data_IF_653780621861
#
_entry.id   IF_653780621861
#
_cell.length_a   1.000
_cell.length_b   1.000
_cell.length_c   1.000
_cell.angle_alpha   90.00
_cell.angle_beta   90.00
_cell.angle_gamma   90.00
#
_symmetry.space_group_name_H-M   'P 1'
#
loop_
_entity.id
_entity.type
_entity.pdbx_description
1 polymer ?
#
# COMPACT_ATOMS: atom_id res chain seq x y z
N UNK A 1 -12.13 22.26 -5.08
CA UNK A 1 -11.82 23.10 -3.97
C UNK A 1 -10.57 23.27 -3.80
N UNK A 2 -10.30 24.06 -2.86
CA UNK A 2 -9.10 25.17 -2.28
C UNK A 2 -7.98 23.81 -1.63
N UNK A 3 -6.85 23.88 -1.90
CA UNK A 3 -5.71 22.58 -1.73
C UNK A 3 -5.76 23.25 0.43
N UNK A 4 -6.19 22.09 0.84
CA UNK A 4 -5.98 21.80 2.22
C UNK A 4 -4.68 21.87 2.52
N UNK A 5 -4.49 23.31 3.87
CA UNK A 5 -2.77 23.38 4.11
C UNK A 5 -1.91 22.65 4.71
N UNK A 6 -0.74 22.55 4.92
CA UNK A 6 0.29 21.45 5.97
C UNK A 6 -0.15 21.58 7.13
N UNK A 7 -0.49 22.83 7.66
CA UNK A 7 -1.24 23.13 9.10
C UNK A 7 -2.34 22.47 9.35
N UNK A 8 -3.58 22.97 8.15
CA UNK A 8 -5.20 22.37 8.42
C UNK A 8 -5.00 20.93 8.12
N UNK A 9 -3.70 19.97 7.62
CA UNK A 9 -4.28 18.37 7.30
C UNK A 9 -3.53 18.13 8.90
N UNK A 10 -2.86 18.34 9.74
CA UNK A 10 -2.11 18.02 11.09
C UNK A 10 -3.38 18.70 12.01
N UNK A 11 -4.11 19.43 11.94
CA UNK A 11 -5.34 19.85 12.61
C UNK A 11 -6.20 19.00 12.82
N UNK A 12 -6.84 18.77 11.42
CA UNK A 12 -7.24 17.39 11.64
C UNK A 12 -7.02 15.87 11.22
N UNK A 13 -6.22 15.51 11.94
CA UNK A 13 -5.19 14.51 12.20
C UNK A 13 -5.19 13.62 10.87
N UNK A 14 -4.90 14.16 9.61
CA UNK A 14 -4.08 13.39 8.94
C UNK A 14 -2.70 12.78 8.99
N UNK A 15 -2.36 11.54 8.77
CA UNK A 15 -0.94 10.97 9.02
C UNK A 15 -0.85 10.47 10.14
N UNK A 16 -1.96 10.67 10.71
CA UNK A 16 -2.47 10.21 12.54
C UNK A 16 -3.84 8.71 12.40
N UNK A 17 -3.64 8.15 13.56
CA UNK A 17 -4.24 6.74 13.85
C UNK A 17 -3.40 5.54 13.52
N UNK A 18 -3.92 4.96 14.06
CA UNK A 18 -3.98 3.36 13.20
C UNK A 18 -5.22 2.74 12.81
N UNK A 19 -5.16 1.45 12.04
CA UNK A 19 -6.23 0.25 11.93
C UNK A 19 -7.25 1.55 10.98
N UNK A 20 -8.69 1.50 11.45
CA UNK A 20 -9.48 2.01 11.12
C UNK A 20 -9.37 3.60 10.94
N UNK A 21 -8.74 4.07 11.97
CA UNK A 21 -8.37 5.58 12.57
C UNK A 21 -7.74 6.68 11.58
N UNK A 22 -6.97 5.68 10.92
CA UNK A 22 -5.67 5.91 10.27
C UNK A 22 -6.55 7.19 9.24
N UNK A 23 -5.73 8.30 8.83
CA UNK A 23 -5.83 9.44 8.08
C UNK A 23 -4.71 9.37 7.03
N UNK A 24 -4.60 8.70 5.85
CA UNK A 24 -4.05 9.33 4.84
C UNK A 24 -3.23 10.72 4.71
N UNK A 25 -2.26 10.53 4.26
CA UNK A 25 -2.19 12.29 4.24
C UNK A 25 -1.97 12.85 2.88
N UNK A 26 -2.26 12.61 1.81
CA UNK A 26 -2.21 12.58 0.47
C UNK A 26 -3.51 11.50 0.04
N UNK A 27 -4.77 12.28 -0.31
CA UNK A 27 -6.57 11.55 -1.13
C UNK A 27 -5.80 11.41 -2.63
N UNK A 28 -6.77 10.58 -3.22
CA UNK A 28 -6.39 10.44 -4.43
C UNK A 28 -6.74 12.03 -5.00
N UNK A 29 -7.73 12.34 -4.80
CA UNK A 29 -8.67 14.04 -5.71
C UNK A 29 -7.70 14.97 -5.07
N UNK A 30 -6.62 15.32 -4.19
CA UNK A 30 -5.44 15.76 -4.53
C UNK A 30 -4.71 15.59 -5.13
N UNK A 31 -4.69 14.60 -5.95
CA UNK A 31 -3.40 14.39 -7.06
C UNK A 31 -4.08 14.20 -8.78
N UNK A 32 -2.95 15.06 -9.17
CA UNK A 32 -3.34 15.43 -10.93
C UNK A 32 -3.07 14.31 -11.55
N UNK A 33 -2.67 13.32 -11.21
CA UNK A 33 -2.08 12.25 -12.60
C UNK A 33 -3.62 11.36 -13.17
N UNK A 34 -3.70 12.00 -14.38
CA UNK A 34 -4.92 10.91 -15.05
C UNK A 34 -4.89 9.64 -15.04
N UNK A 35 -5.50 9.17 -14.12
CA UNK A 35 -5.66 7.59 -14.67
C UNK A 35 -5.10 6.38 -13.63
N UNK A 36 -4.62 7.04 -13.18
CA UNK A 36 -2.88 5.75 -12.23
C UNK A 36 -3.73 5.67 -11.22
N UNK A 37 -4.28 6.56 -9.92
CA UNK A 37 -4.90 6.32 -9.05
C UNK A 37 -6.21 5.43 -8.23
N UNK A 38 -6.07 4.89 -7.66
CA UNK A 38 -7.00 3.92 -7.03
C UNK A 38 -7.68 4.18 -5.84
N UNK A 39 -8.80 4.30 -5.06
CA UNK A 39 -9.30 3.89 -4.05
C UNK A 39 -10.14 2.55 -3.51
N UNK A 40 -9.21 2.16 -2.49
CA UNK A 40 -9.91 0.79 -2.58
C UNK A 40 -10.51 0.51 -1.08
N UNK A 41 -11.85 -0.23 -0.66
CA UNK A 41 -12.33 -0.21 0.47
C UNK A 41 -11.61 -1.20 1.37
N UNK A 42 -10.61 -1.04 2.31
CA UNK A 42 -10.07 -2.19 2.58
C UNK A 42 -11.19 -3.56 3.54
N UNK A 43 -10.97 -4.74 2.99
CA UNK A 43 -11.22 -6.11 3.03
C UNK A 43 -11.63 -5.94 4.91
N UNK A 44 -10.71 -5.82 5.59
CA UNK A 44 -10.37 -6.62 6.67
C UNK A 44 -10.67 -5.41 7.93
N UNK A 45 -10.22 -4.36 7.23
CA UNK A 45 -10.98 -2.94 8.48
C UNK A 45 -12.19 -2.20 7.88
N UNK A 46 -12.70 -2.26 6.31
CA UNK A 46 -13.55 -1.46 5.98
C UNK A 46 -12.91 0.06 5.57
N UNK A 47 -11.94 0.31 5.92
CA UNK A 47 -11.18 1.61 5.72
C UNK A 47 -11.02 1.88 4.40
N UNK A 48 -11.23 3.19 4.09
CA UNK A 48 -11.15 3.95 2.56
C UNK A 48 -9.78 3.81 2.40
N UNK A 49 -8.64 3.38 1.23
CA UNK A 49 -7.40 3.27 1.10
C UNK A 49 -6.98 4.29 -0.01
N UNK A 50 -5.98 4.88 -0.11
CA UNK A 50 -5.75 5.78 -1.23
C UNK A 50 -5.10 5.97 -2.28
N UNK A 51 -4.70 5.35 -2.89
CA UNK A 51 -3.68 4.39 -3.77
C UNK A 51 -3.21 5.50 -4.80
N UNK A 52 -2.26 5.88 -5.31
CA UNK A 52 -1.31 7.33 -6.03
C UNK A 52 -0.90 6.47 -7.71
N UNK A 53 -0.63 5.13 -7.28
CA UNK A 53 -0.25 4.61 -8.64
C UNK A 53 -0.71 2.84 -8.62
N UNK A 54 -0.50 2.44 -9.62
CA UNK A 54 -0.93 0.71 -10.38
C UNK A 54 0.20 0.18 -9.82
N UNK A 55 1.58 1.15 -9.76
CA UNK A 55 2.60 -0.24 -8.77
C UNK A 55 1.80 -0.35 -6.60
N UNK A 56 1.52 0.93 -6.51
CA UNK A 56 0.77 0.99 -5.25
C UNK A 56 -0.61 -0.27 -5.42
N UNK A 57 -1.23 0.04 -6.31
CA UNK A 57 -2.37 -0.91 -5.93
C UNK A 57 -1.93 -2.30 -6.02
N UNK A 58 -1.37 -2.81 -6.58
CA UNK A 58 -0.54 -4.27 -6.94
C UNK A 58 0.01 -4.79 -5.42
N UNK A 59 0.94 -3.95 -5.16
CA UNK A 59 1.53 -4.16 -4.04
C UNK A 59 0.89 -4.12 -2.38
N UNK A 60 -0.37 -3.38 -2.02
CA UNK A 60 -1.33 -2.81 -1.01
C UNK A 60 -2.26 -4.43 -1.52
N UNK A 61 -2.26 -4.92 -2.40
CA UNK A 61 -3.37 -6.34 -2.39
C UNK A 61 -2.14 -7.06 -2.29
N UNK A 62 -0.89 -7.40 -2.03
CA UNK A 62 -0.27 -8.20 -1.86
C UNK A 62 0.37 -8.09 -0.32
N UNK A 63 0.41 -6.89 0.17
CA UNK A 63 0.61 -6.51 1.76
C UNK A 63 -0.26 -6.51 2.81
N UNK A 64 -1.35 -6.53 1.75
CA UNK A 64 -2.95 -6.86 2.76
C UNK A 64 -2.82 -8.75 2.21
N UNK A 65 -2.76 -9.31 2.29
CA UNK A 65 -2.96 -10.59 1.70
C UNK A 65 -2.48 -11.20 2.22
N UNK A 66 -1.43 -10.88 2.84
CA UNK A 66 -0.06 -11.34 3.94
C UNK A 66 -0.72 -10.70 5.31
N UNK A 67 -1.33 -12.18 6.20
CA UNK A 67 -2.16 -11.88 7.51
C UNK A 67 -0.78 -11.47 8.68
N UNK A 68 0.53 -11.76 8.52
CA UNK A 68 1.45 -11.00 9.17
C UNK A 68 1.41 -9.35 9.20
N UNK A 69 0.67 -9.42 8.37
CA UNK A 69 0.66 -7.14 8.28
C UNK A 69 -0.30 -6.94 8.89
N UNK A 70 -0.58 -6.72 10.11
CA UNK A 70 -1.87 -6.06 10.84
C UNK A 70 -2.07 -4.73 11.18
N UNK A 71 -1.68 -3.83 9.85
CA UNK A 71 -1.87 -2.56 10.11
C UNK A 71 -0.88 -1.86 8.57
N UNK A 72 -1.42 -1.11 7.45
CA UNK A 72 -0.73 -0.35 6.50
C UNK A 72 -1.18 0.64 6.44
N UNK A 73 -0.52 1.39 6.59
CA UNK A 73 -0.45 2.98 6.26
C UNK A 73 -0.01 3.63 5.34
N UNK A 74 -0.83 4.21 4.58
CA UNK A 74 -0.12 4.55 3.39
C UNK A 74 -0.56 6.15 2.86
N UNK A 75 0.67 6.89 2.19
CA UNK A 75 0.81 7.84 1.95
C UNK A 75 1.65 8.31 3.50
N UNK A 76 2.09 7.70 4.45
CA UNK A 76 2.81 8.13 5.60
C UNK A 76 3.63 9.47 5.79
N UNK A 77 3.29 10.60 6.34
CA UNK A 77 3.84 11.19 6.34
C UNK A 77 5.52 11.93 7.12
N UNK A 78 6.85 11.70 6.49
CA UNK A 78 8.15 11.95 7.08
C UNK A 78 7.47 13.09 7.74
N UNK A 79 8.41 13.47 8.60
CA UNK A 79 8.68 14.54 9.81
C UNK A 79 9.94 15.38 8.92
N UNK A 80 9.47 16.65 8.47
CA UNK A 80 10.11 17.11 7.42
C UNK A 80 11.49 17.43 7.93
N UNK A 81 12.27 17.87 9.59
CA UNK A 81 13.11 18.53 10.14
C UNK A 81 13.86 16.85 10.20
N UNK A 82 13.14 16.07 9.82
CA UNK A 82 14.36 14.56 10.46
C UNK A 82 14.49 14.06 9.09
N UNK A 83 13.81 14.78 8.12
CA UNK A 83 13.93 13.91 6.53
C UNK A 83 15.35 15.00 6.06
N UNK A 84 15.44 16.15 6.48
CA UNK A 84 16.24 17.52 6.34
C UNK A 84 17.29 16.79 6.93
N UNK A 85 17.36 16.50 8.25
CA UNK A 85 18.33 15.47 8.76
C UNK A 85 19.04 14.55 8.20
N UNK A 86 18.01 13.63 7.94
CA UNK A 86 18.88 12.44 7.49
C UNK A 86 19.41 12.83 5.69
N UNK A 87 19.01 13.99 5.04
CA UNK A 87 19.66 14.46 4.11
C UNK A 87 20.98 15.20 4.26
N UNK A 88 20.91 15.88 4.96
CA UNK A 88 22.25 16.45 5.76
C UNK A 88 23.34 15.10 5.98
N UNK A 89 22.94 14.19 6.76
CA UNK A 89 23.62 13.04 6.87
C UNK A 89 24.15 12.40 5.37
N UNK A 90 23.69 12.20 4.48
CA UNK A 90 23.85 11.56 3.58
C UNK A 90 25.27 12.83 2.45
N UNK A 91 25.46 13.85 3.05
CA UNK A 91 25.72 15.37 2.37
C UNK A 91 24.80 15.95 1.48
N UNK A 92 23.99 15.30 1.06
CA UNK A 92 22.71 16.15 0.65
C UNK A 92 22.11 17.61 1.14
N UNK A 93 22.34 18.54 -0.36
CA UNK A 93 21.39 19.86 0.35
C UNK A 93 19.98 19.74 -0.81
N UNK A 94 19.04 20.23 -0.03
CA UNK A 94 17.94 20.14 -0.05
C UNK A 94 17.06 21.44 -0.01
N UNK A 95 16.90 22.23 -1.22
CA UNK A 95 16.57 23.54 -0.56
C UNK A 95 15.22 23.48 -0.10
N UNK A 96 15.08 24.31 0.51
CA UNK A 96 13.90 24.17 1.90
C UNK A 96 13.21 25.07 1.86
N UNK A 97 12.39 25.39 0.30
CA UNK A 97 11.91 26.50 -0.41
C UNK A 97 10.47 25.72 -0.53
N UNK A 98 9.90 24.50 -0.73
CA UNK A 98 8.61 24.08 -0.19
C UNK A 98 8.64 23.50 1.20
N UNK A 99 7.01 24.21 1.16
CA UNK A 99 6.02 23.45 2.84
C UNK A 99 5.73 22.04 1.89
N UNK A 100 6.40 21.44 1.33
CA UNK A 100 6.06 19.77 0.88
C UNK A 100 6.42 18.87 2.13
N UNK A 101 5.44 18.60 2.35
CA UNK A 101 5.51 17.15 3.16
C UNK A 101 6.24 15.77 2.50
N UNK A 102 7.05 15.37 2.52
CA UNK A 102 7.63 13.64 2.05
C UNK A 102 7.00 12.92 2.37
N UNK A 103 6.12 11.86 1.77
CA UNK A 103 5.65 10.74 2.40
C UNK A 103 6.24 9.19 1.93
N UNK A 104 6.45 8.06 2.65
CA UNK A 104 6.74 7.05 2.24
C UNK A 104 5.32 6.21 1.95
N UNK A 105 5.14 5.60 0.73
CA UNK A 105 4.30 4.91 0.09
C UNK A 105 3.38 4.25 0.99
N UNK A 106 3.99 3.53 1.86
CA UNK A 106 3.49 2.37 2.89
C UNK A 106 4.20 2.06 4.28
N UNK A 107 3.36 2.27 5.30
CA UNK A 107 4.27 2.14 6.33
C UNK A 107 3.49 0.69 7.02
N UNK A 108 4.09 -0.56 7.86
CA UNK A 108 3.40 -1.44 7.88
C UNK A 108 3.87 -1.83 9.36
N UNK A 109 2.84 -2.33 9.54
CA UNK A 109 2.82 -2.86 10.70
C UNK A 109 2.44 -4.45 10.98
N UNK A 110 3.91 -5.20 11.88
CA UNK A 110 3.96 -6.91 11.32
C UNK A 110 2.77 -7.13 13.09
N UNK A 111 2.88 -8.25 12.72
CA UNK A 111 1.77 -9.05 14.28
C UNK A 111 2.53 -9.17 15.11
N UNK A 112 4.36 -8.86 15.36
CA UNK A 112 5.25 -9.20 15.94
C UNK A 112 5.79 -7.38 16.74
N UNK A 113 4.87 -6.51 15.95
CA UNK A 113 5.01 -4.78 16.64
C UNK A 113 5.86 -4.78 15.68
N UNK A 114 6.79 -5.49 14.53
CA UNK A 114 7.68 -4.64 13.91
C UNK A 114 7.59 -4.08 12.95
N UNK A 115 8.01 -3.06 12.22
CA UNK A 115 7.56 -2.06 11.53
C UNK A 115 8.61 -1.91 10.09
N UNK A 116 7.84 -2.01 8.96
CA UNK A 116 8.54 -1.85 7.43
C UNK A 116 7.89 -0.85 6.51
N UNK A 117 9.04 0.30 5.98
CA UNK A 117 8.38 1.30 5.28
C UNK A 117 8.76 0.68 3.84
N UNK A 118 7.78 0.89 3.50
CA UNK A 118 7.99 1.08 1.95
C UNK A 118 7.81 2.28 0.77
N UNK A 119 8.79 2.26 -0.04
CA UNK A 119 8.60 2.93 -1.12
C UNK A 119 8.63 2.30 -2.46
N UNK A 120 7.39 2.50 -3.18
CA UNK A 120 6.58 1.47 -4.52
C UNK A 120 7.51 2.30 -6.16
N UNK A 121 7.90 1.31 -7.11
CA UNK A 121 8.17 2.67 -8.22
C UNK A 121 8.21 1.52 -9.08
N UNK A 122 7.50 2.02 -10.50
CA UNK A 122 6.71 1.59 -11.51
C UNK A 122 8.00 0.55 -12.05
N UNK A 123 9.51 0.40 -12.15
CA UNK A 123 10.37 -0.19 -12.69
C UNK A 123 12.12 -0.38 -11.66
N UNK A 124 12.52 -1.12 -12.35
CA UNK A 124 13.76 -0.61 -11.97
C UNK A 124 15.01 0.58 -12.26
N UNK A 125 14.62 1.27 -13.65
CA UNK A 125 14.61 1.86 -14.18
C UNK A 125 14.53 3.10 -13.47
N UNK A 126 15.13 3.77 -12.88
CA UNK A 126 15.33 5.10 -11.87
C UNK A 126 16.23 6.02 -11.84
N UNK A 127 15.36 7.05 -12.18
CA UNK A 127 16.46 8.25 -12.29
C UNK A 127 17.56 9.07 -11.44
N UNK A 128 18.27 9.66 -11.60
CA UNK A 128 18.98 10.25 -10.09
C UNK A 128 18.21 10.78 -9.03
N UNK A 129 17.61 11.60 -9.66
CA UNK A 129 16.78 12.21 -8.54
C UNK A 129 15.80 11.30 -7.90
N UNK A 130 15.23 9.98 -8.16
CA UNK A 130 14.80 8.99 -7.73
C UNK A 130 15.35 8.65 -6.58
N UNK A 131 16.81 7.85 -7.44
CA UNK A 131 17.92 7.11 -6.30
C UNK A 131 18.22 8.21 -5.11
N UNK A 132 18.07 9.77 -5.09
CA UNK A 132 18.54 9.99 -4.13
C UNK A 132 17.54 10.28 -2.80
N UNK A 133 16.10 10.86 -3.38
CA UNK A 133 14.88 10.72 -2.69
C UNK A 133 15.11 9.08 -2.30
N UNK A 134 15.38 8.00 -2.31
CA UNK A 134 15.69 7.03 -1.63
C UNK A 134 15.86 6.94 -0.68
N UNK A 135 17.32 7.18 -1.19
CA UNK A 135 18.53 7.03 -0.58
C UNK A 135 18.18 8.57 1.05
N UNK A 136 18.02 9.19 0.98
CA UNK A 136 17.39 10.10 2.03
C UNK A 136 15.94 9.68 2.88
N UNK A 137 15.05 8.92 2.16
CA UNK A 137 13.81 8.02 3.00
C UNK A 137 14.49 7.02 3.76
N UNK A 138 15.42 6.05 3.15
CA UNK A 138 16.04 4.82 3.86
C UNK A 138 16.62 5.34 5.11
N UNK A 139 17.62 6.49 4.49
CA UNK A 139 18.21 7.11 6.01
C UNK A 139 17.52 7.72 6.91
N UNK A 140 16.08 8.30 6.51
CA UNK A 140 15.21 8.83 7.50
C UNK A 140 14.54 7.38 8.56
N UNK A 141 14.17 6.40 7.76
CA UNK A 141 13.87 5.30 8.51
C UNK A 141 14.86 4.27 9.20
N UNK A 142 15.98 4.58 8.96
CA UNK A 142 17.09 3.81 10.07
C UNK A 142 17.41 4.54 10.97
N UNK A 143 17.28 6.24 10.84
CA UNK A 143 17.12 7.20 12.20
C UNK A 143 16.39 6.38 12.78
N UNK A 144 15.36 5.72 12.56
CA UNK A 144 13.94 5.48 13.54
C UNK A 144 13.96 4.28 13.96
N UNK A 145 15.06 3.62 13.46
CA UNK A 145 15.26 1.82 13.77
C UNK A 145 14.16 1.32 13.05
N UNK A 146 13.72 1.63 11.85
CA UNK A 146 12.80 1.03 10.94
C UNK A 146 12.96 0.69 9.60
N UNK A 147 12.72 -0.73 9.62
CA UNK A 147 13.63 -0.98 7.96
C UNK A 147 12.68 -0.25 6.57
N UNK A 148 14.21 -0.02 5.62
CA UNK A 148 12.91 0.18 4.40
C UNK A 148 13.52 -0.42 3.10
N UNK A 149 12.54 -0.52 2.76
CA UNK A 149 12.53 -1.41 1.15
C UNK A 149 12.05 -0.63 0.00
N UNK A 150 12.32 -0.84 -1.14
CA UNK A 150 11.84 -0.54 -2.83
C UNK A 150 11.14 -1.72 -2.84
N UNK A 151 9.94 -1.54 -3.06
CA UNK A 151 9.24 -2.32 -4.23
C UNK A 151 8.62 -2.24 -5.64
N UNK A 152 8.82 -2.61 -6.44
CA UNK A 152 8.63 -2.58 -7.68
C UNK A 152 7.36 -3.43 -8.40
N UNK A 153 6.80 -2.75 -8.91
CA UNK A 153 5.44 -3.02 -10.03
C UNK A 153 6.07 -4.32 -10.68
N UNK A 154 7.29 -4.55 -11.65
CA UNK A 154 7.59 -5.45 -12.69
C UNK A 154 7.70 -6.62 -11.46
N UNK A 155 8.25 -6.58 -10.23
CA UNK A 155 8.69 -7.61 -9.35
C UNK A 155 7.19 -8.96 -9.65
N UNK A 156 5.85 -8.24 -9.61
CA UNK A 156 4.54 -8.93 -9.75
C UNK A 156 3.93 -9.05 -11.14
N UNK A 157 3.81 -10.24 -10.96
CA UNK A 157 2.59 -10.98 -11.93
C UNK A 157 1.27 -10.10 -12.11
N UNK A 158 1.14 -9.81 -12.98
CA UNK A 158 -0.32 -9.00 -13.16
C UNK A 158 -1.41 -9.42 -12.52
N UNK A 159 -1.40 -11.10 -12.83
CA UNK A 159 -2.77 -11.57 -12.16
C UNK A 159 -2.42 -11.82 -11.06
N UNK A 160 -1.61 -11.77 -10.48
CA UNK A 160 -1.40 -12.21 -8.39
C UNK A 160 -2.32 -11.27 -7.82
N UNK A 161 -2.06 -9.79 -7.92
CA UNK A 161 -3.11 -8.64 -7.22
C UNK A 161 -4.29 -8.92 -7.79
N UNK A 162 -4.59 -8.86 -8.81
CA UNK A 162 -6.00 -9.36 -9.78
C UNK A 162 -6.53 -10.55 -9.35
N UNK A 163 -6.29 -11.82 -8.59
CA UNK A 163 -6.66 -13.13 -8.24
C UNK A 163 -6.98 -12.22 -6.63
N UNK A 164 -6.37 -11.80 -6.08
CA UNK A 164 -6.57 -11.00 -4.82
C UNK A 164 -7.61 -10.45 -4.38
N UNK A 165 -7.41 -9.29 -5.49
CA UNK A 165 -8.81 -8.67 -5.67
C UNK A 165 -9.73 -9.14 -5.67
N UNK A 166 -10.12 -10.71 -7.01
CA UNK A 166 -11.34 -10.60 -6.74
C UNK A 166 -11.76 -11.78 -5.91
N UNK A 167 -10.89 -12.66 -5.49
CA UNK A 167 -11.57 -13.55 -4.05
C UNK A 167 -12.10 -12.31 -2.80
N UNK A 168 -10.75 -11.08 -2.26
CA UNK A 168 -11.95 -10.30 -1.64
C UNK A 168 -13.00 -9.41 -1.99
N UNK A 169 -13.72 -9.26 -2.91
CA UNK A 169 -14.51 -9.08 -3.29
C UNK A 169 -15.61 -9.12 -2.59
N UNK A 170 -15.72 -11.05 -2.34
CA UNK A 170 -16.14 -11.58 -1.86
C UNK A 170 -16.19 -11.92 0.09
N UNK A 171 -14.95 -10.93 0.55
CA UNK A 171 -14.47 -11.31 1.87
C UNK A 171 -15.45 -11.21 2.93
N UNK A 172 -16.20 -10.12 3.08
CA UNK A 172 -17.44 -10.21 4.16
C UNK A 172 -18.86 -10.16 3.12
N UNK A 173 -18.57 -11.06 2.37
CA UNK A 173 -20.25 -11.83 1.72
C UNK A 173 -21.05 -12.21 3.14
N UNK A 174 -22.51 -11.43 3.13
CA UNK A 174 -23.78 -12.03 4.14
C UNK A 174 -24.22 -13.04 3.45
N UNK A 175 -24.08 -13.33 2.06
CA UNK A 175 -24.97 -14.18 0.98
C UNK A 175 -24.03 -14.41 -0.03
N UNK A 176 -23.81 -16.11 -0.46
CA UNK A 176 -23.36 -16.60 -1.56
C UNK A 176 -24.69 -16.80 -2.34
N UNK A 177 -24.47 -16.16 -3.37
CA UNK A 177 -25.62 -16.53 -4.94
C UNK A 177 -25.18 -17.35 -5.31
N UNK A 178 -24.08 -18.04 -5.80
CA UNK A 178 -23.58 -19.18 -6.76
C UNK A 178 -22.14 -19.74 -5.72
N UNK A 179 -22.12 -20.88 -6.61
CA UNK A 179 -21.14 -21.86 -6.19
C UNK A 179 -19.78 -21.23 -6.57
N UNK A 180 -19.88 -20.49 -7.17
CA UNK A 180 -18.16 -19.85 -8.01
C UNK A 180 -18.03 -18.42 -6.20
N UNK A 181 -19.26 -17.90 -6.12
CA UNK A 181 -18.84 -16.84 -5.37
C UNK A 181 -18.79 -17.31 -3.92
N UNK A 182 -19.18 -18.33 -3.94
CA UNK A 182 -19.13 -19.12 -2.52
C UNK A 182 -17.22 -19.61 -2.62
N UNK A 183 -16.76 -20.41 -3.46
CA UNK A 183 -15.57 -20.71 -3.37
C UNK A 183 -15.14 -19.11 -3.31
N UNK A 184 -14.93 -18.19 -4.23
CA UNK A 184 -13.84 -16.89 -3.91
C UNK A 184 -14.31 -16.66 -2.36
N UNK A 185 -15.13 -16.29 -1.88
CA UNK A 185 -15.62 -16.24 -0.64
C UNK A 185 -14.39 -17.16 0.33
N UNK A 186 -14.35 -18.14 0.52
CA UNK A 186 -13.77 -19.37 1.19
C UNK A 186 -12.03 -18.88 1.07
N UNK A 187 -12.20 -18.80 0.00
CA UNK A 187 -10.62 -18.53 -0.72
C UNK A 187 -9.90 -17.21 0.38
N UNK A 188 -10.91 -16.52 0.00
CA UNK A 188 -10.58 -15.01 0.64
C UNK A 188 -10.23 -15.22 2.20
N UNK A 189 -11.38 -15.78 2.72
CA UNK A 189 -11.01 -16.39 4.16
C UNK A 189 -10.04 -17.09 4.50
N UNK A 190 -9.07 -17.24 3.52
CA UNK A 190 -8.02 -19.03 3.77
C UNK A 190 -8.99 -20.23 4.05
N UNK A 191 -10.09 -20.40 4.17
CA UNK A 191 -10.94 -21.35 4.11
C UNK A 191 -10.43 -22.81 3.35
N UNK A 192 -10.06 -22.27 2.20
CA UNK A 192 -10.02 -22.91 1.12
C UNK A 192 -8.40 -22.68 0.75
N UNK A 193 -7.20 -23.57 0.58
CA UNK A 193 -5.96 -22.68 0.33
C UNK A 193 -5.58 -22.75 -1.19
N UNK A 194 -5.66 -21.47 -1.55
CA UNK A 194 -5.50 -21.44 -3.21
C UNK A 194 -4.56 -20.48 -3.29
N UNK A 195 -3.35 -21.02 -3.97
CA UNK A 195 -2.05 -19.99 -4.06
C UNK A 195 -2.16 -18.97 -5.49
N UNK A 196 -2.01 -17.79 -4.81
CA UNK A 196 -2.68 -16.91 -5.70
C UNK A 196 -1.41 -16.26 -6.46
N UNK A 197 -0.01 -17.28 -6.58
CA UNK A 197 0.79 -17.05 -7.65
C UNK A 197 1.12 -17.85 -8.46
N UNK A 198 0.64 -19.16 -8.36
CA UNK A 198 0.86 -20.24 -9.60
C UNK A 198 -0.29 -19.52 -10.94
N UNK A 199 -1.56 -19.29 -10.46
CA UNK A 199 -1.95 -19.07 -12.26
C UNK A 199 -3.01 -18.06 -12.01
N UNK A 200 -3.67 -17.37 -13.03
CA UNK A 200 -4.94 -16.36 -13.14
C UNK A 200 -6.34 -17.36 -12.88
N UNK A 201 -6.79 -16.70 -11.68
CA UNK A 201 -8.05 -17.05 -11.34
C UNK A 201 -9.17 -17.21 -12.89
N UNK A 202 -9.53 -18.00 -12.82
CA UNK A 202 -10.73 -18.03 -13.67
C UNK A 202 -12.13 -19.28 -13.58
N UNK A 203 -12.75 -19.08 -14.65
CA UNK A 203 -13.82 -20.57 -14.36
C UNK A 203 -13.54 -21.88 -14.11
N UNK A 204 -12.23 -22.41 -14.96
CA UNK A 204 -11.53 -23.40 -15.28
C UNK A 204 -10.88 -23.71 -13.83
N UNK A 205 -10.19 -22.60 -13.53
CA UNK A 205 -9.24 -23.24 -12.36
C UNK A 205 -10.59 -23.58 -10.95
N UNK A 206 -11.36 -22.41 -10.88
CA UNK A 206 -12.48 -22.32 -10.12
C UNK A 206 -13.10 -24.01 -9.80
N UNK A 207 -13.53 -24.41 -11.11
CA UNK A 207 -13.92 -25.77 -11.49
C UNK A 207 -12.91 -26.76 -11.57
N UNK A 208 -11.80 -26.87 -11.92
CA UNK A 208 -10.74 -27.48 -11.01
C UNK A 208 -11.05 -27.75 -9.17
N UNK A 209 -11.16 -26.29 -8.63
CA UNK A 209 -10.65 -26.49 -6.83
C UNK A 209 -12.37 -27.12 -6.49
N UNK A 210 -13.34 -26.89 -7.07
CA UNK A 210 -14.50 -27.92 -6.95
C UNK A 210 -14.29 -29.06 -7.03
N UNK A 211 -14.08 -29.88 -7.74
CA UNK A 211 -13.89 -31.27 -8.10
C UNK A 211 -12.83 -31.55 -7.12
N UNK A 212 -11.60 -31.25 -6.76
CA UNK A 212 -10.93 -31.58 -6.05
C UNK A 212 -11.18 -31.51 -4.56
N UNK A 213 -12.45 -30.87 -3.88
CA UNK A 213 -12.53 -30.35 -2.97
C UNK A 213 -14.00 -31.05 -2.37
#
# INVERSE_FOLDING_TARGET
MPKITVKGKLKRGYGNGTGVDYKSWIKDSEFNSKGTTAVVKDWKTGRTVHLLSQGEVFWYYLLRWNDDNIDIQEQYPLKSELYLEAARKLGLSLNNTSNKVHTTDFLVTKIDGRKIAYSVKASRKLSNSTIRSLCIEKAYWMLHGIDFSVLFKTDVKSFVPNNIRLAVQYYNASAVTDVYTGLLHKIARKEIEFDMFSEPINSNVLDRILKGA
#
